data_IF_914651790891
#
_entry.id   IF_914651790891
#
_cell.length_a   1.000
_cell.length_b   1.000
_cell.length_c   1.000
_cell.angle_alpha   90.00
_cell.angle_beta   90.00
_cell.angle_gamma   90.00
#
_symmetry.space_group_name_H-M   'P 1'
#
loop_
_entity.id
_entity.type
_entity.pdbx_description
1 polymer ?
#
# COMPACT_ATOMS: atom_id res chain seq x y z
N UNK A 1 -18.71 -7.38 -14.93
CA UNK A 1 -17.46 -6.97 -14.08
C UNK A 1 -15.96 -7.77 -15.19
N UNK A 2 -14.89 -6.40 -15.59
CA UNK A 2 -13.87 -6.78 -16.86
C UNK A 2 -12.96 -7.19 -15.79
N UNK A 3 -12.69 -8.56 -16.35
CA UNK A 3 -11.60 -9.20 -16.12
C UNK A 3 -10.57 -8.89 -16.55
N UNK A 4 -9.83 -7.87 -15.85
CA UNK A 4 -8.45 -7.19 -16.30
C UNK A 4 -7.66 -8.73 -15.87
N UNK A 5 -6.62 -9.18 -17.20
CA UNK A 5 -5.89 -10.10 -16.88
C UNK A 5 -4.39 -9.42 -16.71
N UNK A 6 -4.89 -8.71 -15.92
CA UNK A 6 -3.40 -7.69 -15.48
C UNK A 6 -2.28 -8.68 -15.07
N UNK A 7 -2.39 -9.18 -14.20
CA UNK A 7 -2.00 -10.02 -12.85
C UNK A 7 -0.73 -10.99 -13.88
N UNK A 8 -1.36 -11.56 -14.64
CA UNK A 8 -0.78 -12.83 -14.83
C UNK A 8 0.67 -11.60 -16.51
N UNK A 9 -0.02 -10.68 -16.88
CA UNK A 9 1.75 -9.69 -17.87
C UNK A 9 2.48 -10.02 -17.33
N UNK A 10 3.90 -11.00 -18.17
CA UNK A 10 5.04 -10.33 -17.73
C UNK A 10 4.91 -8.64 -17.59
N UNK A 11 5.43 -7.94 -16.62
CA UNK A 11 5.31 -6.66 -15.95
C UNK A 11 6.73 -6.25 -15.26
N UNK A 12 7.47 -5.10 -14.78
CA UNK A 12 8.24 -4.62 -14.02
C UNK A 12 7.54 -4.55 -12.75
N UNK A 13 7.64 -5.27 -12.05
CA UNK A 13 7.14 -5.04 -10.42
C UNK A 13 7.79 -3.76 -9.64
N UNK A 14 8.47 -2.95 -10.15
CA UNK A 14 8.94 -1.65 -9.50
C UNK A 14 8.18 -1.43 -8.42
N UNK A 15 6.96 -1.19 -8.38
CA UNK A 15 5.94 -0.95 -8.08
C UNK A 15 5.58 -1.86 -6.55
N UNK A 16 6.31 -3.00 -6.21
CA UNK A 16 6.27 -3.66 -5.45
C UNK A 16 7.51 -3.66 -4.27
N UNK A 17 8.03 -2.09 -4.72
CA UNK A 17 9.41 -1.91 -4.36
C UNK A 17 10.12 -3.03 -3.06
N UNK A 18 11.25 -3.65 -4.44
CA UNK A 18 11.57 -5.06 -4.09
C UNK A 18 11.16 -6.12 -3.07
N UNK A 19 9.82 -6.43 -3.58
CA UNK A 19 9.15 -7.18 -3.11
C UNK A 19 8.35 -7.28 -1.83
N UNK A 20 8.69 -5.97 -1.45
CA UNK A 20 7.96 -5.39 -0.13
C UNK A 20 6.77 -5.31 -0.13
N UNK A 21 5.61 -4.91 -1.08
CA UNK A 21 3.99 -4.59 -0.87
C UNK A 21 3.94 -6.01 -2.09
N UNK A 22 2.35 -6.24 -2.20
CA UNK A 22 2.20 -7.35 -3.07
C UNK A 22 2.09 -6.65 -4.37
N UNK A 23 2.10 -7.31 -5.54
CA UNK A 23 1.76 -6.80 -6.75
C UNK A 23 0.12 -6.07 -7.47
N UNK A 24 0.42 -5.06 -7.86
CA UNK A 24 -0.82 -4.63 -8.25
C UNK A 24 -1.80 -5.82 -8.90
N UNK A 25 -2.97 -5.80 -9.15
CA UNK A 25 -3.81 -6.43 -10.10
C UNK A 25 -3.79 -5.76 -11.47
N UNK A 26 -3.73 -4.45 -11.27
CA UNK A 26 -3.48 -3.97 -12.78
C UNK A 26 -2.29 -2.92 -13.26
N UNK A 27 -2.31 -3.54 -14.77
CA UNK A 27 -1.71 -3.58 -15.48
C UNK A 27 -0.42 -1.52 -15.25
N UNK A 28 0.26 -1.06 -14.97
CA UNK A 28 0.88 0.20 -15.47
C UNK A 28 0.01 0.63 -16.74
N UNK A 29 -0.30 0.44 -17.57
CA UNK A 29 -1.55 0.45 -18.84
C UNK A 29 -2.91 0.42 -18.75
N UNK A 30 -2.88 -0.14 -17.34
CA UNK A 30 -4.58 0.10 -17.30
C UNK A 30 -4.75 1.37 -16.49
N UNK A 31 -6.50 1.65 -17.16
CA UNK A 31 -6.76 3.26 -16.46
C UNK A 31 -7.61 3.03 -14.99
N UNK A 32 -7.20 2.19 -14.24
CA UNK A 32 -7.62 1.61 -13.00
C UNK A 32 -6.50 1.50 -12.44
N UNK A 33 -4.83 1.70 -13.33
CA UNK A 33 -3.98 2.03 -12.40
C UNK A 33 -3.56 3.17 -11.82
N UNK A 34 -4.00 3.60 -10.45
CA UNK A 34 -3.42 4.52 -10.05
C UNK A 34 -3.43 4.40 -8.95
N UNK A 35 -1.83 5.11 -8.71
CA UNK A 35 -1.27 5.13 -7.56
C UNK A 35 -1.81 6.20 -6.45
N UNK A 36 -1.94 5.87 -5.17
CA UNK A 36 -2.35 7.01 -3.89
C UNK A 36 -1.10 7.00 -2.69
N UNK A 37 -1.45 8.35 -2.38
CA UNK A 37 -0.68 8.58 -1.13
C UNK A 37 -1.07 7.10 -0.22
N UNK A 38 0.12 6.94 0.46
CA UNK A 38 -0.54 6.05 1.56
C UNK A 38 0.81 6.78 2.88
N UNK A 39 0.41 6.08 3.89
CA UNK A 39 1.24 6.45 4.99
C UNK A 39 1.68 5.12 5.62
N UNK A 40 2.70 4.65 5.47
CA UNK A 40 3.04 3.42 6.18
C UNK A 40 3.43 4.01 7.77
N UNK A 41 2.50 3.27 8.61
CA UNK A 41 3.18 4.13 10.31
C UNK A 41 3.69 2.46 10.92
N UNK A 42 5.13 2.58 11.00
CA UNK A 42 5.80 1.42 11.84
C UNK A 42 6.29 1.78 13.36
N UNK A 43 5.57 1.31 14.42
CA UNK A 43 5.74 1.25 15.51
C UNK A 43 5.84 0.10 16.33
N UNK A 44 6.21 -0.25 17.58
CA UNK A 44 6.38 -1.48 18.56
C UNK A 44 5.72 -2.51 18.52
N UNK A 45 4.22 -1.70 18.23
CA UNK A 45 3.23 -2.47 18.05
C UNK A 45 3.18 -3.52 16.92
N UNK A 46 3.69 -3.16 15.56
CA UNK A 46 3.89 -3.53 14.30
C UNK A 46 3.94 -2.72 13.14
N UNK A 47 3.30 -2.75 12.16
CA UNK A 47 3.49 -1.83 10.79
C UNK A 47 1.86 -1.82 9.93
N UNK A 48 1.83 -0.62 10.06
CA UNK A 48 -0.35 -0.39 9.55
C UNK A 48 0.29 0.57 8.25
N UNK A 49 -0.40 0.94 7.66
CA UNK A 49 -0.54 1.25 6.30
C UNK A 49 -2.12 1.98 6.64
N UNK A 50 -1.83 3.29 6.06
CA UNK A 50 -3.35 3.83 5.95
C UNK A 50 -3.14 5.12 4.68
N UNK A 51 -4.46 5.60 4.41
CA UNK A 51 -4.45 6.98 3.49
C UNK A 51 -3.92 7.72 4.03
N UNK A 52 -2.97 8.49 3.34
CA UNK A 52 -2.29 10.05 3.60
C UNK A 52 -3.12 11.21 4.71
N UNK A 53 -4.25 11.01 4.63
CA UNK A 53 -5.58 11.49 5.16
C UNK A 53 -6.04 11.57 6.54
N UNK A 54 -5.54 9.71 6.82
CA UNK A 54 -5.97 9.26 8.34
C UNK A 54 -4.39 9.29 8.99
N UNK A 55 -3.46 9.41 8.17
CA UNK A 55 -1.84 9.34 9.58
C UNK A 55 -1.96 10.18 10.06
N UNK A 56 -2.35 11.87 10.01
CA UNK A 56 -2.12 12.58 11.47
C UNK A 56 -3.45 11.80 12.55
N UNK A 57 -4.17 11.49 12.06
CA UNK A 57 -5.49 10.81 13.03
C UNK A 57 -4.64 9.63 13.33
N UNK A 58 -4.20 8.74 13.07
CA UNK A 58 -3.60 7.40 13.43
C UNK A 58 -2.23 7.67 14.02
N UNK A 59 -1.56 8.56 13.97
CA UNK A 59 -0.08 9.05 14.63
C UNK A 59 -0.78 9.85 16.20
N UNK A 60 -1.53 11.09 15.88
CA UNK A 60 -2.31 11.47 16.92
C UNK A 60 -2.63 10.27 18.51
N UNK A 61 -3.26 8.96 17.55
CA UNK A 61 -3.66 7.99 18.82
C UNK A 61 -2.24 7.22 19.14
N UNK A 62 -1.12 7.47 18.37
CA UNK A 62 0.10 6.54 19.02
C UNK A 62 0.81 7.00 19.60
N UNK A 63 1.20 6.43 21.00
CA UNK A 63 1.83 7.09 22.28
C UNK A 63 3.44 6.49 21.93
N UNK A 64 3.40 5.64 21.95
CA UNK A 64 5.11 4.91 21.28
C UNK A 64 5.70 5.89 20.22
N UNK A 65 6.96 5.98 19.97
CA UNK A 65 7.73 5.59 19.23
C UNK A 65 7.18 5.46 18.24
N UNK A 66 7.07 5.95 16.93
CA UNK A 66 6.42 5.44 15.87
C UNK A 66 7.18 6.20 14.39
N UNK A 67 7.68 5.31 13.14
CA UNK A 67 7.91 5.98 12.37
C UNK A 67 7.25 5.79 11.24
N UNK A 68 7.03 7.37 10.65
CA UNK A 68 6.18 7.23 8.99
C UNK A 68 6.95 7.83 7.88
N UNK A 69 6.28 6.55 6.92
CA UNK A 69 7.09 6.50 6.11
C UNK A 69 6.07 6.74 4.75
N UNK A 70 6.10 7.60 3.74
CA UNK A 70 5.48 7.75 2.63
C UNK A 70 5.55 6.62 1.78
N UNK A 71 4.23 5.88 1.42
CA UNK A 71 4.40 5.23 0.02
C UNK A 71 2.96 5.20 -1.02
N UNK A 72 3.64 5.15 -2.48
CA UNK A 72 2.78 5.09 -3.24
C UNK A 72 2.37 3.86 -3.75
N UNK A 73 1.15 3.28 -3.43
CA UNK A 73 0.53 2.26 -3.22
C UNK A 73 -1.10 2.47 -4.34
N UNK A 74 -1.00 1.25 -5.19
CA UNK A 74 -2.33 1.18 -5.38
C UNK A 74 -3.46 0.87 -4.98
N UNK A 75 -4.95 1.22 -5.02
CA UNK A 75 -5.79 0.89 -4.02
C UNK A 75 -5.47 -0.50 -4.09
N UNK A 76 -5.53 -1.45 -4.96
CA UNK A 76 -5.95 -2.77 -4.83
C UNK A 76 -4.41 -3.31 -4.07
N UNK A 77 -3.60 -2.57 -4.23
CA UNK A 77 -2.08 -3.08 -3.53
C UNK A 77 -2.85 -3.38 -1.75
N UNK A 78 -3.35 -2.53 -1.46
CA UNK A 78 -3.38 -1.36 -0.12
C UNK A 78 -4.54 -2.52 0.42
N UNK A 79 -6.00 -3.40 -0.24
CA UNK A 79 -6.42 -3.79 -0.61
C UNK A 79 -6.38 -5.26 0.30
N UNK A 80 -4.71 -6.13 -0.14
CA UNK A 80 -4.57 -6.99 -0.27
C UNK A 80 -3.18 -7.20 1.01
N UNK A 81 -2.87 -5.80 1.29
CA UNK A 81 -2.25 -5.61 2.20
C UNK A 81 -3.12 -6.16 3.60
N UNK A 82 -2.66 -6.75 5.09
CA UNK A 82 -2.73 -7.61 5.86
C UNK A 82 -3.01 -6.11 6.85
N UNK A 83 -4.43 -5.71 7.22
CA UNK A 83 -4.58 -4.87 8.00
C UNK A 83 -4.24 -4.97 9.07
N UNK A 84 -3.64 -6.19 9.54
CA UNK A 84 -2.51 -5.80 10.95
C UNK A 84 -1.40 -7.18 10.59
N UNK A 85 -0.48 -7.45 10.67
CA UNK A 85 0.78 -8.25 10.66
C UNK A 85 1.09 -7.54 12.32
N UNK A 86 0.72 -8.35 13.03
CA UNK A 86 1.31 -8.24 14.55
C UNK A 86 2.03 -9.61 15.05
#
# INVERSE_FOLDING_TARGET
MSMCNCQTMARDLSETHDGRFPPSLHAPRCEDFKHFEFARITCDMGCFIVPADERDGVCENLDDPYQVETVMLTQDQFDKLPEYDG
#
